data_IF_418677556800
#
_entry.id   IF_418677556800
#
_cell.length_a   1.000
_cell.length_b   1.000
_cell.length_c   1.000
_cell.angle_alpha   90.00
_cell.angle_beta   90.00
_cell.angle_gamma   90.00
#
_symmetry.space_group_name_H-M   'P 1'
#
loop_
_entity.id
_entity.type
_entity.pdbx_description
1 polymer ?
#
# COMPACT_ATOMS: atom_id res chain seq x y z
N UNK A 1 -11.14 -11.78 0.08
CA UNK A 1 -10.71 -11.65 -1.44
C UNK A 1 -10.26 -12.57 -1.99
N UNK A 2 -10.40 -12.99 -2.71
CA UNK A 2 -9.65 -13.91 -3.82
C UNK A 2 -8.05 -13.68 -3.55
N UNK A 3 -7.09 -13.93 -3.24
CA UNK A 3 -5.84 -13.62 -3.57
C UNK A 3 -5.04 -13.45 -5.04
N UNK A 4 -4.44 -12.81 -5.48
CA UNK A 4 -3.92 -11.98 -7.07
C UNK A 4 -2.71 -12.51 -6.74
N UNK A 5 -2.36 -13.72 -7.66
CA UNK A 5 -0.71 -13.95 -7.73
C UNK A 5 -0.01 -12.88 -8.51
N UNK A 6 1.43 -12.02 -8.70
CA UNK A 6 2.34 -11.22 -9.19
C UNK A 6 3.21 -12.17 -10.00
N UNK A 7 3.04 -11.50 -11.61
CA UNK A 7 4.28 -11.56 -12.05
C UNK A 7 5.52 -11.24 -11.83
N UNK A 8 6.65 -11.29 -11.97
CA UNK A 8 7.67 -10.56 -11.96
C UNK A 8 9.13 -10.50 -12.91
N UNK A 9 9.58 -10.08 -13.70
CA UNK A 9 10.57 -10.17 -14.72
C UNK A 9 11.70 -9.95 -12.92
N UNK A 10 12.72 -10.52 -12.94
CA UNK A 10 13.85 -10.55 -12.35
C UNK A 10 15.34 -9.69 -13.61
N UNK A 11 15.60 -7.94 -12.57
CA UNK A 11 16.49 -7.24 -13.21
C UNK A 11 18.10 -7.69 -12.95
N UNK A 12 18.86 -6.99 -14.03
CA UNK A 12 20.51 -7.34 -13.88
C UNK A 12 21.04 -7.12 -12.28
N UNK A 13 20.51 -6.18 -11.49
CA UNK A 13 20.96 -5.26 -10.16
C UNK A 13 19.90 -6.37 -9.57
N UNK A 14 19.45 -7.23 -9.06
CA UNK A 14 18.93 -8.04 -8.41
C UNK A 14 17.19 -7.49 -7.81
N UNK A 15 16.64 -6.75 -8.40
CA UNK A 15 15.72 -6.17 -7.96
C UNK A 15 14.20 -6.67 -9.06
N UNK A 16 13.42 -6.42 -8.88
CA UNK A 16 12.34 -7.64 -9.91
C UNK A 16 11.12 -6.28 -10.25
N UNK A 17 10.89 -6.85 -11.72
CA UNK A 17 10.39 -5.59 -11.85
C UNK A 17 8.68 -6.20 -12.46
N UNK A 18 7.48 -5.70 -11.92
CA UNK A 18 6.11 -6.25 -12.60
C UNK A 18 5.92 -6.27 -13.57
N UNK A 19 5.71 -7.50 -14.01
CA UNK A 19 5.17 -7.72 -15.69
C UNK A 19 3.61 -8.12 -15.95
N UNK A 20 3.10 -8.57 -14.43
CA UNK A 20 1.70 -9.04 -14.76
C UNK A 20 1.15 -9.81 -13.53
N UNK A 21 0.07 -10.01 -13.62
CA UNK A 21 -0.75 -10.45 -12.37
C UNK A 21 -1.71 -10.99 -12.81
N UNK A 22 -2.40 -12.52 -11.88
CA UNK A 22 -3.45 -13.20 -12.04
C UNK A 22 -4.80 -13.24 -10.79
N UNK A 23 -5.76 -12.88 -10.94
CA UNK A 23 -6.78 -13.32 -10.38
C UNK A 23 -6.78 -14.80 -9.63
N UNK A 24 -6.18 -15.60 -8.45
CA UNK A 24 -5.91 -16.78 -8.92
C UNK A 24 -6.01 -17.28 -7.39
N UNK A 25 -6.25 -16.78 -6.14
CA UNK A 25 -6.43 -16.51 -5.02
C UNK A 25 -5.20 -17.03 -4.06
N UNK A 26 -3.70 -16.63 -4.81
CA UNK A 26 -2.18 -16.89 -4.24
C UNK A 26 -2.05 -15.46 -3.94
N UNK A 27 -1.44 -15.21 -3.30
CA UNK A 27 -0.31 -14.31 -2.80
C UNK A 27 0.89 -14.63 -3.48
N UNK A 28 1.35 -15.60 -3.72
CA UNK A 28 2.53 -15.90 -4.25
C UNK A 28 2.85 -14.62 -5.87
N UNK A 29 4.20 -14.32 -5.75
CA UNK A 29 5.13 -13.90 -6.46
C UNK A 29 5.92 -14.59 -7.68
N UNK A 30 5.50 -14.65 -9.09
CA UNK A 30 6.50 -15.63 -9.44
C UNK A 30 7.34 -14.83 -10.60
N UNK A 31 8.94 -15.66 -10.59
CA UNK A 31 9.37 -15.10 -11.67
C UNK A 31 8.37 -15.44 -13.06
N UNK A 32 9.15 -14.60 -14.19
CA UNK A 32 8.96 -15.10 -15.83
C UNK A 32 10.37 -15.24 -15.78
N UNK A 33 10.06 -16.20 -17.41
CA UNK A 33 11.51 -16.59 -18.22
C UNK A 33 11.46 -15.62 -19.29
N UNK A 34 12.50 -15.43 -20.00
CA UNK A 34 12.82 -14.15 -20.95
C UNK A 34 11.85 -14.50 -22.42
N UNK A 35 10.49 -15.17 -22.43
CA UNK A 35 9.79 -14.65 -23.15
C UNK A 35 8.49 -14.52 -22.34
N UNK A 36 8.54 -13.99 -21.12
CA UNK A 36 7.62 -13.17 -20.48
C UNK A 36 6.52 -14.91 -20.20
N UNK A 37 6.93 -16.18 -19.91
CA UNK A 37 5.92 -16.83 -18.67
C UNK A 37 6.28 -17.59 -17.71
N UNK A 38 5.33 -17.41 -17.02
CA UNK A 38 5.52 -17.73 -15.49
C UNK A 38 6.31 -18.89 -15.19
N UNK A 39 7.39 -19.25 -14.68
CA UNK A 39 8.17 -20.49 -13.64
C UNK A 39 7.49 -21.10 -13.05
N UNK A 40 8.13 -21.60 -11.97
CA UNK A 40 7.50 -22.61 -11.01
C UNK A 40 8.66 -21.60 -10.07
N UNK A 41 8.98 -20.62 -9.88
CA UNK A 41 10.16 -19.64 -8.98
C UNK A 41 9.66 -18.56 -8.39
N UNK A 42 9.46 -19.11 -7.02
CA UNK A 42 8.43 -18.22 -6.29
C UNK A 42 9.50 -17.26 -5.62
N UNK A 43 9.56 -15.85 -5.87
CA UNK A 43 10.00 -15.05 -5.66
C UNK A 43 9.88 -14.19 -3.95
N UNK A 44 8.57 -14.51 -3.62
CA UNK A 44 8.36 -14.42 -2.21
C UNK A 44 6.54 -14.27 -2.40
N UNK A 45 5.96 -13.60 -1.20
CA UNK A 45 4.61 -13.71 -0.95
C UNK A 45 4.17 -12.35 -0.85
N UNK A 46 2.96 -11.62 -1.36
CA UNK A 46 3.12 -10.34 -1.11
C UNK A 46 2.52 -10.52 -0.06
N UNK A 47 2.08 -8.60 0.56
CA UNK A 47 1.54 -8.68 2.50
C UNK A 47 -0.11 -9.09 2.25
N UNK A 48 -0.57 -8.30 1.00
CA UNK A 48 -1.97 -8.59 1.23
C UNK A 48 -2.40 -8.88 -0.34
N UNK A 49 -3.71 -9.61 -0.49
CA UNK A 49 -4.13 -10.33 -2.25
C UNK A 49 -3.51 -8.84 -2.76
N UNK A 50 -3.97 -7.55 -2.88
CA UNK A 50 -3.61 -6.71 -3.73
C UNK A 50 -2.49 -5.74 -3.64
N UNK A 51 -1.37 -6.40 -2.96
CA UNK A 51 -0.32 -5.03 -2.97
C UNK A 51 0.29 -4.82 -3.90
N UNK A 52 0.18 -5.20 -5.43
CA UNK A 52 0.70 -4.87 -6.78
C UNK A 52 -0.67 -4.52 -7.42
N UNK A 53 -1.83 -4.63 -7.32
CA UNK A 53 -2.96 -3.97 -7.98
C UNK A 53 -3.49 -2.39 -8.20
N UNK A 54 -3.57 -1.68 -9.00
CA UNK A 54 -3.93 -0.52 -8.94
C UNK A 54 -5.56 -0.80 -8.72
N UNK A 55 -6.06 0.59 -8.53
CA UNK A 55 -7.85 0.93 -7.93
C UNK A 55 -8.68 0.01 -8.88
N UNK A 56 -8.11 -0.61 -10.32
CA UNK A 56 -9.05 -1.08 -11.14
C UNK A 56 -8.45 -2.79 -11.16
N UNK A 57 -7.49 -3.11 -9.70
CA UNK A 57 -7.84 -4.43 -9.89
C UNK A 57 -6.59 -4.77 -10.92
N UNK A 58 -6.04 -3.91 -11.72
CA UNK A 58 -4.83 -4.98 -12.80
C UNK A 58 -3.34 -4.04 -12.27
N UNK A 59 -2.61 -5.25 -12.30
CA UNK A 59 -1.19 -5.31 -11.93
C UNK A 59 -0.73 -4.10 -12.62
N UNK A 60 0.42 -3.64 -11.66
CA UNK A 60 1.03 -2.51 -11.95
C UNK A 60 1.83 -2.42 -12.89
N UNK A 61 2.25 -2.99 -13.79
CA UNK A 61 3.15 -3.17 -14.90
C UNK A 61 4.51 -2.23 -14.47
N UNK A 62 5.82 -2.52 -14.52
CA UNK A 62 6.42 -1.86 -14.33
C UNK A 62 6.91 -1.31 -12.57
N UNK A 63 6.08 -1.76 -12.06
CA UNK A 63 6.59 -1.13 -10.46
C UNK A 63 7.68 -2.13 -10.19
N UNK A 64 8.78 -1.57 -9.16
CA UNK A 64 9.76 -1.94 -8.88
C UNK A 64 9.88 -2.97 -7.54
N UNK A 65 10.08 -4.15 -7.33
CA UNK A 65 9.87 -4.63 -6.05
C UNK A 65 11.96 -4.81 -5.74
N UNK A 66 12.16 -3.90 -5.10
CA UNK A 66 13.43 -4.25 -4.60
C UNK A 66 14.14 -4.88 -3.29
N UNK A 67 14.63 -5.82 -3.12
CA UNK A 67 14.85 -6.80 -1.80
C UNK A 67 15.57 -5.93 -0.95
N UNK A 68 16.21 -5.18 -1.09
CA UNK A 68 16.89 -4.68 -0.29
C UNK A 68 16.50 -3.10 0.53
N UNK A 69 15.11 -2.62 0.00
CA UNK A 69 14.30 -2.01 0.30
C UNK A 69 13.60 -2.37 2.06
N UNK A 70 13.47 -1.74 2.61
CA UNK A 70 13.32 -1.88 4.13
C UNK A 70 11.94 -0.28 4.20
N UNK A 71 11.42 0.37 3.70
CA UNK A 71 11.40 1.24 3.91
C UNK A 71 9.47 1.13 3.90
N UNK A 72 8.85 0.21 3.95
CA UNK A 72 7.66 -0.09 4.39
C UNK A 72 7.64 -0.26 5.34
N UNK A 73 8.65 -1.54 6.17
CA UNK A 73 8.98 -1.68 7.62
C UNK A 73 9.04 -0.66 8.14
N UNK A 74 10.25 0.37 7.74
CA UNK A 74 10.66 1.26 8.47
C UNK A 74 9.49 2.80 8.89
N UNK A 75 8.56 2.81 8.23
CA UNK A 75 7.31 3.42 8.12
C UNK A 75 6.92 2.89 8.91
N UNK A 76 6.48 1.64 8.88
CA UNK A 76 5.58 1.28 10.08
C UNK A 76 6.19 1.10 11.61
N UNK A 77 7.59 0.95 11.52
CA UNK A 77 8.04 0.65 13.03
C UNK A 77 8.46 2.55 13.61
N UNK A 78 8.33 3.36 12.91
CA UNK A 78 8.41 4.58 12.93
C UNK A 78 6.74 5.33 13.46
N UNK A 79 5.85 4.72 12.67
CA UNK A 79 4.27 5.06 12.68
C UNK A 79 4.12 4.57 14.16
N UNK A 80 4.25 3.17 15.07
CA UNK A 80 4.50 2.67 15.89
C UNK A 80 5.20 3.53 16.90
N UNK A 81 5.99 4.15 16.79
CA UNK A 81 7.11 4.94 17.62
C UNK A 81 6.44 5.87 17.98
N UNK A 82 5.81 7.26 16.57
CA UNK A 82 5.47 8.20 16.89
C UNK A 82 4.05 8.51 17.28
N UNK A 83 3.09 7.39 17.52
CA UNK A 83 1.72 7.32 17.96
C UNK A 83 1.03 8.66 17.89
N UNK A 84 0.75 9.29 16.14
CA UNK A 84 0.19 10.01 16.11
C UNK A 84 -1.11 10.00 16.51
N UNK A 85 -1.91 11.66 16.89
CA UNK A 85 -3.03 11.41 17.09
C UNK A 85 -3.79 11.28 15.34
N UNK A 86 -5.25 10.97 15.74
CA UNK A 86 -5.76 10.56 14.30
C UNK A 86 -5.99 11.45 13.30
N UNK A 87 -6.28 12.70 13.55
CA UNK A 87 -5.86 13.75 13.01
C UNK A 87 -4.37 14.18 12.15
N UNK A 88 -4.00 14.63 13.06
CA UNK A 88 -2.38 14.12 13.29
C UNK A 88 -1.81 13.71 11.61
N UNK A 89 -2.16 12.51 11.59
CA UNK A 89 -2.08 11.49 10.78
C UNK A 89 -2.71 11.53 9.68
N UNK A 90 -3.79 12.09 9.43
CA UNK A 90 -4.11 11.94 8.56
C UNK A 90 -3.49 13.54 7.56
N UNK A 91 -3.88 14.37 8.11
CA UNK A 91 -3.14 16.07 7.62
C UNK A 91 -2.06 15.56 7.38
N UNK A 92 -0.65 14.80 7.29
CA UNK A 92 0.61 14.39 7.49
C UNK A 92 0.66 13.21 6.64
N UNK A 93 -0.36 12.39 6.41
CA UNK A 93 -0.52 11.19 5.54
C UNK A 93 -0.33 11.54 3.91
N UNK A 94 -0.27 13.09 3.57
CA UNK A 94 -0.61 13.28 1.58
C UNK A 94 0.65 14.74 1.43
N UNK A 95 0.62 14.53 0.10
CA UNK A 95 1.15 16.03 -0.32
C UNK A 95 2.55 15.39 0.26
N UNK A 96 3.02 14.12 0.24
CA UNK A 96 4.65 14.15 0.49
C UNK A 96 5.29 14.09 2.09
N UNK A 97 4.07 14.61 2.83
CA UNK A 97 4.63 14.68 4.28
C UNK A 97 4.76 13.51 4.63
N UNK A 98 5.51 13.45 6.22
CA UNK A 98 5.88 12.52 6.91
C UNK A 98 5.67 10.87 6.91
N UNK A 99 4.09 11.28 6.78
CA UNK A 99 3.65 9.93 6.62
C UNK A 99 3.02 9.64 5.35
N UNK A 100 3.24 10.09 3.94
CA UNK A 100 2.63 9.88 2.58
C UNK A 100 3.74 8.80 1.98
N UNK A 101 3.98 7.62 2.63
CA UNK A 101 4.80 6.61 2.46
C UNK A 101 4.93 6.48 0.84
N UNK A 102 3.82 6.54 -0.17
CA UNK A 102 3.51 6.19 -1.70
C UNK A 102 4.36 7.02 -1.95
N UNK A 103 4.41 8.61 -1.74
CA UNK A 103 4.85 9.62 -1.95
C UNK A 103 6.21 10.20 -1.62
N UNK A 104 6.91 9.28 -0.92
CA UNK A 104 8.12 9.73 -0.60
C UNK A 104 9.04 9.14 -1.42
N UNK A 105 10.08 10.16 -1.89
CA UNK A 105 11.20 10.46 -3.13
C UNK A 105 10.21 10.30 -4.48
N UNK A 106 9.21 10.82 -4.77
CA UNK A 106 8.16 10.84 -5.61
C UNK A 106 9.23 11.51 -6.99
N UNK A 107 9.80 12.90 -6.68
CA UNK A 107 10.42 13.27 -7.33
C UNK A 107 12.05 13.01 -7.75
N UNK A 108 12.19 11.89 -7.04
CA UNK A 108 13.45 11.60 -7.06
C UNK A 108 13.64 9.93 -7.77
N UNK A 109 12.78 9.49 -8.26
CA UNK A 109 12.12 8.57 -8.64
C UNK A 109 12.90 8.12 -9.79
N UNK A 110 13.07 6.63 -10.63
CA UNK A 110 14.28 6.66 -11.96
C UNK A 110 13.30 7.62 -12.86
N UNK A 111 13.80 7.67 -14.24
CA UNK A 111 13.30 8.92 -15.31
C UNK A 111 12.43 7.77 -15.98
N UNK A 112 12.73 6.61 -15.77
CA UNK A 112 11.69 5.66 -16.90
C UNK A 112 10.19 4.97 -16.29
N UNK A 113 10.33 5.80 -14.58
CA UNK A 113 9.55 5.42 -13.39
C UNK A 113 8.22 6.46 -13.43
N UNK A 114 7.04 6.17 -14.20
CA UNK A 114 6.08 6.68 -14.02
C UNK A 114 5.18 6.59 -12.70
N UNK A 115 4.88 7.83 -11.92
CA UNK A 115 4.10 8.24 -10.36
C UNK A 115 3.85 6.68 -9.87
N UNK A 116 2.54 6.06 -10.49
CA UNK A 116 1.92 4.62 -10.07
C UNK A 116 2.64 3.60 -9.94
N UNK A 117 3.54 3.48 -10.94
CA UNK A 117 5.14 2.34 -10.30
C UNK A 117 5.58 2.77 -9.39
N UNK A 118 5.65 3.92 -9.31
CA UNK A 118 6.60 4.78 -7.96
C UNK A 118 5.84 4.03 -6.46
N UNK A 119 4.44 4.93 -6.87
CA UNK A 119 3.04 3.83 -5.45
C UNK A 119 3.94 2.91 -5.47
N UNK A 120 3.56 1.91 -6.20
CA UNK A 120 3.51 0.92 -6.26
C UNK A 120 4.63 -0.25 -5.81
N UNK A 121 6.05 0.38 -5.76
CA UNK A 121 7.25 -0.32 -5.64
C UNK A 121 7.43 -0.86 -4.30
N UNK A 122 8.12 -2.23 -4.41
CA UNK A 122 8.02 -2.96 -3.42
C UNK A 122 8.97 -2.72 -2.41
N UNK A 123 8.79 -3.30 -1.22
CA UNK A 123 10.00 -3.46 -0.39
C UNK A 123 9.30 -4.83 0.73
N UNK A 124 10.59 -4.99 1.66
CA UNK A 124 10.55 -6.17 2.35
C UNK A 124 9.43 -5.95 3.71
N UNK A 125 8.96 -6.47 4.18
CA UNK A 125 8.70 -6.85 5.91
C UNK A 125 9.49 -7.52 6.66
N UNK A 126 9.72 -7.60 8.01
CA UNK A 126 10.24 -8.22 8.70
C UNK A 126 10.07 -9.72 8.73
N UNK A 127 8.80 -10.14 8.08
CA UNK A 127 8.74 -11.18 7.88
C UNK A 127 9.32 -11.92 6.19
N UNK A 128 9.19 -10.83 5.83
CA UNK A 128 10.03 -11.03 4.38
C UNK A 128 9.15 -11.06 3.47
N UNK A 129 7.38 -10.75 3.72
CA UNK A 129 6.37 -10.32 2.97
C UNK A 129 6.82 -8.96 2.22
N UNK A 130 6.46 -9.21 0.84
CA UNK A 130 6.25 -7.89 -0.12
C UNK A 130 5.64 -7.11 0.48
N UNK A 131 5.67 -5.93 0.79
CA UNK A 131 4.17 -4.90 0.85
C UNK A 131 5.07 -3.84 -0.11
N UNK A 132 3.48 -2.99 -1.41
CA UNK A 132 4.09 -1.61 -1.70
C UNK A 132 3.77 -0.38 -0.93
N UNK A 133 4.48 0.27 -1.36
CA UNK A 133 4.59 1.88 -0.82
C UNK A 133 2.96 2.13 -0.27
N UNK A 134 2.24 2.38 -1.44
CA UNK A 134 0.72 2.29 -1.31
C UNK A 134 0.54 1.22 0.07
N UNK A 135 0.09 0.20 -0.13
CA UNK A 135 -0.05 -0.96 0.54
C UNK A 135 0.08 -0.69 2.06
N UNK A 136 1.16 -0.61 2.28
CA UNK A 136 2.15 -0.29 3.83
C UNK A 136 1.55 1.29 3.69
N UNK A 137 1.11 2.41 3.35
CA UNK A 137 -0.01 3.70 3.90
C UNK A 137 -0.76 3.35 3.92
N UNK A 138 -1.86 2.19 3.22
CA UNK A 138 -2.93 2.07 3.77
C UNK A 138 -2.72 1.13 5.29
N UNK A 139 -2.06 0.12 5.29
CA UNK A 139 -1.84 -0.82 6.65
C UNK A 139 -1.54 0.74 7.54
N UNK A 140 -1.07 1.62 7.09
CA UNK A 140 -0.81 2.58 8.59
C UNK A 140 -2.22 3.13 8.72
N UNK A 141 -2.89 3.69 7.83
CA UNK A 141 -4.29 4.51 8.28
C UNK A 141 -4.75 3.17 9.32
N UNK A 142 -5.11 2.18 8.65
CA UNK A 142 -5.71 1.04 9.45
C UNK A 142 -4.87 1.01 11.02
N UNK A 143 -3.74 1.20 11.05
CA UNK A 143 -2.88 0.89 12.01
C UNK A 143 -3.55 1.91 12.95
N UNK A 144 -3.17 3.32 12.85
CA UNK A 144 -3.54 4.21 13.49
C UNK A 144 -5.25 4.14 14.26
N UNK A 145 -6.31 3.79 12.66
CA UNK A 145 -7.57 3.97 13.45
C UNK A 145 -7.67 2.82 14.52
N UNK A 146 -7.01 1.51 14.20
CA UNK A 146 -7.51 0.26 15.04
C UNK A 146 -6.76 0.86 16.68
N UNK A 147 -5.79 1.42 16.80
CA UNK A 147 -5.29 1.94 18.29
C UNK A 147 -6.41 2.33 18.92
N UNK A 148 -7.03 3.67 17.86
CA UNK A 148 -7.13 4.86 18.61
C UNK A 148 -9.03 4.14 19.09
N UNK A 149 -9.38 2.50 19.08
CA UNK A 149 -10.14 2.15 19.20
C UNK A 149 -11.55 2.47 18.67
N UNK A 150 -11.24 3.11 17.22
CA UNK A 150 -12.66 2.68 16.56
C UNK A 150 -13.25 1.72 16.32
N UNK A 151 -14.77 1.52 15.91
CA UNK A 151 -15.13 0.24 15.03
C UNK A 151 -14.27 0.44 13.86
N UNK A 152 -14.62 -0.93 12.98
CA UNK A 152 -14.35 -1.20 11.33
C UNK A 152 -14.93 0.09 10.75
N UNK A 153 -16.04 -0.23 10.86
CA UNK A 153 -17.22 0.79 10.08
C UNK A 153 -16.84 1.95 10.29
N UNK A 154 -16.70 2.96 11.99
CA UNK A 154 -16.53 3.80 11.62
C UNK A 154 -14.98 4.12 11.16
N UNK A 155 -14.41 3.46 11.44
CA UNK A 155 -12.78 3.64 10.42
C UNK A 155 -13.30 3.78 8.38
N UNK A 156 -13.90 2.88 8.25
CA UNK A 156 -13.79 2.49 7.06
C UNK A 156 -14.31 3.95 6.42
N UNK A 157 -16.10 4.63 7.13
CA UNK A 157 -16.57 5.65 6.89
C UNK A 157 -15.71 6.67 6.67
N UNK A 158 -14.31 6.49 7.52
CA UNK A 158 -13.54 7.57 7.74
C UNK A 158 -12.69 8.01 6.42
N UNK A 159 -12.48 6.66 5.94
CA UNK A 159 -11.13 6.34 5.06
C UNK A 159 -11.53 6.91 3.41
N UNK A 160 -13.43 6.23 3.30
CA UNK A 160 -13.85 6.97 2.67
C UNK A 160 -14.30 8.05 2.44
N UNK A 161 -14.58 8.82 3.54
CA UNK A 161 -14.48 10.51 3.13
C UNK A 161 -13.45 10.97 3.15
N UNK A 162 -11.99 10.40 3.45
CA UNK A 162 -11.23 11.26 3.07
C UNK A 162 -10.66 11.09 1.74
N UNK A 163 -10.77 9.62 1.05
CA UNK A 163 -10.24 9.55 -0.51
C UNK A 163 -11.20 10.31 -1.32
N UNK A 164 -12.74 10.53 -0.87
CA UNK A 164 -13.18 11.05 -1.63
C UNK A 164 -13.00 12.62 -1.65
N UNK A 165 -13.09 13.45 -0.41
CA UNK A 165 -12.15 14.65 -0.54
C UNK A 165 -10.58 15.02 -1.51
N UNK A 166 -9.51 14.19 -1.32
CA UNK A 166 -8.69 14.39 -1.68
C UNK A 166 -9.00 13.83 -3.79
N UNK A 167 -9.76 13.29 -3.98
CA UNK A 167 -9.98 13.18 -5.43
C UNK A 167 -10.87 14.13 -6.11
N UNK A 168 -11.67 15.46 -5.47
CA UNK A 168 -12.11 16.75 -5.78
C UNK A 168 -11.51 18.05 -5.52
N UNK A 169 -10.79 17.43 -4.30
CA UNK A 169 -9.55 18.44 -3.79
C UNK A 169 -10.15 20.04 -3.07
N UNK A 170 -10.87 19.09 -2.36
CA UNK A 170 -11.98 20.22 -1.28
C UNK A 170 -11.05 20.39 0.31
N UNK A 171 -10.01 20.11 0.72
CA UNK A 171 -9.67 21.03 1.64
C UNK A 171 -8.82 22.23 1.79
N UNK A 172 -9.95 22.95 1.97
CA UNK A 172 -9.67 24.83 2.35
C UNK A 172 -9.54 24.78 3.64
N UNK A 173 -8.98 25.46 4.68
CA UNK A 173 -9.19 25.43 6.15
C UNK A 173 -10.15 25.68 7.15
N UNK A 174 -11.82 25.62 6.35
CA UNK A 174 -12.57 26.23 6.88
C UNK A 174 -14.24 25.73 5.80
N UNK A 175 -13.99 24.46 5.10
CA UNK A 175 -15.02 23.70 4.55
C UNK A 175 -15.54 22.19 4.83
N UNK A 176 -16.96 22.80 5.26
CA UNK A 176 -17.65 21.38 5.35
C UNK A 176 -17.76 21.04 4.27
N UNK A 177 -17.23 19.57 5.06
CA UNK A 177 -17.24 18.71 3.57
C UNK A 177 -18.37 18.05 3.04
N UNK A 178 -18.51 18.35 1.50
CA UNK A 178 -19.50 17.30 1.00
C UNK A 178 -19.33 16.22 1.04
N UNK A 179 -19.92 15.44 1.95
CA UNK A 179 -19.70 13.38 1.91
C UNK A 179 -20.47 13.38 0.67
N UNK A 180 -19.69 12.53 -0.35
CA UNK A 180 -19.91 11.71 -1.13
C UNK A 180 -19.38 10.38 -1.41
N UNK A 181 -20.25 9.61 -0.58
CA UNK A 181 -19.43 8.23 -0.60
C UNK A 181 -19.42 7.38 -1.97
N UNK A 182 -18.32 7.43 -1.95
CA UNK A 182 -17.38 6.76 -3.01
C UNK A 182 -16.93 5.66 -2.54
N UNK A 183 -17.51 4.39 -2.85
CA UNK A 183 -17.33 3.28 -2.53
C UNK A 183 -15.76 2.92 -3.25
N UNK A 184 -14.80 2.75 -2.00
CA UNK A 184 -13.42 1.85 -2.02
C UNK A 184 -13.20 0.95 -2.89
N UNK A 185 -12.05 0.78 -3.96
CA UNK A 185 -11.57 0.32 -4.92
C UNK A 185 -11.39 -1.15 -3.79
N UNK A 186 -12.09 -2.43 -3.81
CA UNK A 186 -11.49 -3.36 -2.97
C UNK A 186 -10.14 -3.89 -2.27
N UNK A 187 -9.37 -3.57 -3.18
CA UNK A 187 -7.91 -3.17 -3.33
C UNK A 187 -7.12 -2.82 -2.38
N UNK A 188 -7.20 -1.92 -1.70
CA UNK A 188 -7.59 -0.83 -0.64
C UNK A 188 -7.26 -1.17 0.92
N UNK A 189 -8.84 -2.36 0.44
CA UNK A 189 -9.53 -2.37 1.86
C UNK A 189 -8.66 -3.65 3.01
N UNK A 190 -8.06 -4.50 2.42
CA UNK A 190 -7.41 -5.46 2.61
C UNK A 190 -5.86 -4.67 3.80
N UNK A 191 -5.33 -4.16 3.32
CA UNK A 191 -4.28 -3.76 3.81
C UNK A 191 -4.77 -2.34 5.29
N UNK A 192 -5.56 -2.32 4.52
CA UNK A 192 -6.11 -0.88 6.11
C UNK A 192 -6.73 -2.31 7.21
N UNK A 193 -7.33 -3.32 6.87
CA UNK A 193 -7.95 -4.06 7.93
C UNK A 193 -6.72 -4.88 8.05
N UNK A 194 -5.93 -5.71 7.65
CA UNK A 194 -4.51 -5.75 8.24
C UNK A 194 -4.30 -4.82 9.66
N UNK A 195 -3.96 -3.62 9.10
CA UNK A 195 -3.58 -2.48 9.77
C UNK A 195 -4.43 -2.32 11.08
N UNK A 196 -5.56 -2.21 10.74
CA UNK A 196 -6.19 -2.13 11.60
C UNK A 196 -6.28 -3.05 12.97
N UNK A 197 -6.85 -4.35 12.65
CA UNK A 197 -6.50 -5.58 13.06
C UNK A 197 -5.17 -5.50 14.17
N UNK A 198 -3.92 -5.01 13.47
CA UNK A 198 -2.18 -5.01 14.25
C UNK A 198 -2.77 -3.30 14.95
N UNK A 199 -2.90 -2.94 14.84
CA UNK A 199 -3.33 -1.84 15.98
C UNK A 199 -4.12 -1.89 16.98
N UNK A 200 -5.34 -2.47 16.52
CA UNK A 200 -6.14 -2.63 17.52
C UNK A 200 -5.66 -4.34 18.50
N UNK A 201 -4.83 -5.21 18.44
CA UNK A 201 -4.65 -6.05 18.84
C UNK A 201 -3.33 -6.25 19.13
N UNK A 202 -2.39 -6.13 18.50
CA UNK A 202 -0.94 -6.04 18.66
C UNK A 202 -0.27 -4.81 19.10
N UNK A 203 -0.60 -3.89 19.30
CA UNK A 203 -0.14 -2.64 19.47
C UNK A 203 -0.83 -2.59 21.12
N UNK A 204 -2.45 -2.52 21.60
CA UNK A 204 -2.63 -2.31 23.08
C UNK A 204 -1.85 -3.21 24.35
N UNK A 205 -1.27 -2.36 24.79
CA UNK A 205 -0.65 -3.17 26.73
C UNK A 205 -1.19 -1.86 26.68
#
# INVERSE_FOLDING_TARGET
MEGTSTDVKKNKDGTYTVVGGQADNSRAIYAVDKDGKRTSEIVGVSKTPNSFLDEKGNAVVGAVLDPKSNEGQAFVDKLQKDDPWLLTYMVNATNGEKYDVKDKGIDERKSDQNELQHRYRGSKDKNGEWGSARDYGNFGAGMVAGRKGLSWDAARVGFDTFQGIKSKGLFGPFGNPRIVSEREAPVSVDAEWLGFQYGKYKLKK
#
